data_IF_579059124165
#
_entry.id   IF_579059124165
#
_cell.length_a   1.000
_cell.length_b   1.000
_cell.length_c   1.000
_cell.angle_alpha   90.00
_cell.angle_beta   90.00
_cell.angle_gamma   90.00
#
_symmetry.space_group_name_H-M   'P 1'
#
loop_
_entity.id
_entity.type
_entity.pdbx_description
1 polymer ?
#
# COMPACT_ATOMS: atom_id res chain seq x y z
N UNK A 1 7.06 9.36 -23.41
CA UNK A 1 6.88 10.92 -22.80
C UNK A 1 6.89 10.88 -21.44
N UNK A 2 8.12 11.47 -20.90
CA UNK A 2 8.21 11.48 -19.34
C UNK A 2 6.95 12.47 -18.74
N UNK A 3 6.59 11.42 -17.85
CA UNK A 3 5.14 11.97 -17.14
C UNK A 3 5.39 12.70 -16.33
N UNK A 4 4.46 13.76 -15.78
CA UNK A 4 4.25 14.58 -14.63
C UNK A 4 4.77 14.69 -13.44
N UNK A 5 4.71 13.18 -13.07
CA UNK A 5 5.39 12.42 -11.97
C UNK A 5 6.52 12.44 -11.57
N UNK A 6 7.47 12.01 -13.08
CA UNK A 6 8.56 11.65 -13.24
C UNK A 6 9.47 12.74 -13.35
N UNK A 7 8.77 14.00 -13.23
CA UNK A 7 9.51 15.04 -12.77
C UNK A 7 9.21 15.40 -11.58
N UNK A 8 8.46 16.10 -11.19
CA UNK A 8 8.38 16.28 -9.28
C UNK A 8 8.40 15.40 -8.36
N UNK A 9 8.59 14.22 -8.46
CA UNK A 9 8.44 12.93 -7.88
C UNK A 9 7.42 12.68 -6.92
N UNK A 10 6.15 13.73 -6.86
CA UNK A 10 5.56 13.91 -5.82
C UNK A 10 4.67 12.50 -5.59
N UNK A 11 5.03 12.20 -4.15
CA UNK A 11 4.63 10.90 -3.50
C UNK A 11 2.93 11.07 -3.52
N UNK A 12 2.29 10.04 -3.19
CA UNK A 12 0.81 10.45 -3.06
C UNK A 12 0.46 10.19 -1.40
N UNK A 13 0.23 11.46 -1.34
CA UNK A 13 -0.35 11.94 1.05
C UNK A 13 -0.61 10.21 1.51
N UNK A 14 0.21 10.25 2.43
CA UNK A 14 -0.60 8.76 3.12
C UNK A 14 -1.94 8.51 3.40
N UNK A 15 -2.97 9.72 3.93
CA UNK A 15 -4.16 9.94 4.17
C UNK A 15 -4.74 9.68 2.62
N UNK A 16 -4.24 9.81 1.34
CA UNK A 16 -4.88 9.94 -0.14
C UNK A 16 -4.35 8.60 -0.28
N UNK A 17 -3.70 7.90 0.55
CA UNK A 17 -3.01 5.86 -0.29
C UNK A 17 -4.27 5.08 0.09
N UNK A 18 -4.94 4.50 -0.65
CA UNK A 18 -6.24 3.86 -0.50
C UNK A 18 -5.31 2.21 -0.30
N UNK A 19 -4.06 2.13 -0.42
CA UNK A 19 -3.50 0.86 0.59
C UNK A 19 -3.58 0.72 1.97
N UNK A 20 -3.35 2.29 2.46
CA UNK A 20 -3.19 2.40 4.14
C UNK A 20 -4.93 1.76 4.80
N UNK A 21 -4.92 0.96 5.39
CA UNK A 21 -6.46 0.65 5.91
C UNK A 21 -6.61 1.39 7.38
N UNK A 22 -5.57 1.50 8.28
CA UNK A 22 -5.40 2.24 9.68
C UNK A 22 -4.41 3.11 9.67
N UNK A 23 -5.00 4.62 10.38
CA UNK A 23 -4.21 5.50 10.00
C UNK A 23 -3.65 5.58 11.13
N UNK A 24 -2.19 6.06 11.73
CA UNK A 24 -0.97 6.00 12.30
C UNK A 24 -1.22 6.19 13.57
N UNK A 25 -2.73 7.25 13.98
CA UNK A 25 -3.01 7.82 15.24
C UNK A 25 -3.86 6.40 15.64
N UNK A 26 -4.60 5.62 15.00
CA UNK A 26 -5.01 4.62 15.57
C UNK A 26 -4.14 3.40 16.03
N UNK A 27 -2.81 3.35 15.55
CA UNK A 27 -2.20 2.50 16.31
C UNK A 27 -1.95 2.52 17.90
N UNK A 28 -1.89 3.52 18.08
CA UNK A 28 -2.18 3.51 19.63
C UNK A 28 -3.42 3.05 20.23
N UNK A 29 -4.45 3.49 19.74
CA UNK A 29 -5.26 2.98 20.48
C UNK A 29 -5.92 1.54 20.18
N UNK A 30 -5.52 1.04 19.21
CA UNK A 30 -5.10 -0.98 19.21
C UNK A 30 -3.88 -1.31 20.02
N UNK A 31 -2.99 -0.62 20.63
CA UNK A 31 -2.40 -1.29 21.20
C UNK A 31 -2.55 -0.63 22.32
N UNK A 32 -3.52 0.14 22.86
CA UNK A 32 -3.92 0.07 24.38
C UNK A 32 -5.20 -0.74 24.31
N UNK A 33 -5.90 -0.93 23.57
CA UNK A 33 -7.13 -1.76 23.27
C UNK A 33 -6.62 -3.39 23.35
N UNK A 34 -5.24 -3.74 23.34
CA UNK A 34 -5.12 -4.98 23.24
C UNK A 34 -4.36 -5.04 24.37
N UNK A 35 -3.76 -4.19 25.60
CA UNK A 35 -3.41 -4.58 26.66
C UNK A 35 -4.75 -4.59 27.56
N UNK A 36 -5.46 -3.27 27.36
CA UNK A 36 -6.98 -3.94 28.27
C UNK A 36 -7.60 -5.27 28.04
N UNK A 37 -6.75 -6.12 27.14
CA UNK A 37 -7.54 -7.38 27.00
C UNK A 37 -8.21 -7.88 26.16
N UNK A 38 -8.36 -7.03 24.93
CA UNK A 38 -8.94 -7.19 23.51
C UNK A 38 -7.95 -8.44 23.01
N UNK A 39 -8.61 -9.51 22.45
CA UNK A 39 -7.88 -10.05 21.78
C UNK A 39 -7.29 -9.49 20.01
N UNK A 40 -6.75 -9.89 19.66
CA UNK A 40 -5.92 -10.19 18.24
C UNK A 40 -7.04 -10.33 17.17
N UNK A 41 -8.49 -10.91 17.83
CA UNK A 41 -9.61 -11.11 16.52
C UNK A 41 -10.51 -10.38 16.94
N UNK A 42 -10.66 -9.78 17.80
CA UNK A 42 -11.85 -8.55 18.44
C UNK A 42 -11.29 -7.52 17.62
N UNK A 43 -9.89 -6.98 17.80
CA UNK A 43 -9.02 -6.00 16.96
C UNK A 43 -9.28 -6.08 15.64
N UNK A 44 -9.48 -7.12 14.98
CA UNK A 44 -9.41 -7.24 13.52
C UNK A 44 -10.91 -6.98 12.98
N UNK A 45 -12.18 -7.47 13.74
CA UNK A 45 -13.28 -7.43 13.12
C UNK A 45 -13.73 -5.81 13.40
N UNK A 46 -13.32 -5.04 14.93
CA UNK A 46 -13.93 -4.07 15.04
C UNK A 46 -12.90 -2.86 14.08
N UNK A 47 -11.99 -3.15 13.60
CA UNK A 47 -11.25 -2.43 12.26
C UNK A 47 -11.25 -2.86 10.77
N UNK A 48 -11.92 -4.20 11.00
CA UNK A 48 -12.31 -4.35 9.31
C UNK A 48 -11.05 -4.99 8.38
N UNK A 49 -10.23 -5.32 9.32
CA UNK A 49 -8.99 -5.93 8.59
C UNK A 49 -8.46 -6.87 8.77
N UNK A 50 -7.47 -7.51 7.99
CA UNK A 50 -7.07 -8.42 8.28
C UNK A 50 -5.93 -9.04 9.82
N UNK A 51 -6.17 -9.82 10.38
CA UNK A 51 -5.72 -10.49 11.89
C UNK A 51 -4.25 -10.25 11.58
N UNK A 52 -3.44 -10.52 11.01
CA UNK A 52 -2.27 -10.09 10.07
C UNK A 52 -1.38 -8.40 10.88
N UNK A 53 -2.37 -7.94 9.82
CA UNK A 53 -2.14 -6.45 10.15
C UNK A 53 -2.10 -5.99 11.57
N UNK A 54 -2.82 -6.46 12.25
CA UNK A 54 -3.16 -6.10 13.74
C UNK A 54 -1.74 -6.64 14.43
N UNK A 55 -1.36 -7.79 14.19
CA UNK A 55 -0.38 -8.37 14.30
C UNK A 55 1.03 -7.73 14.55
N UNK A 56 1.07 -7.32 13.24
CA UNK A 56 1.92 -6.16 12.78
C UNK A 56 1.98 -4.84 13.05
N UNK A 57 1.20 -4.47 14.00
CA UNK A 57 0.93 -3.14 14.57
C UNK A 57 1.07 -3.45 15.88
N UNK A 58 1.23 -4.67 16.84
CA UNK A 58 1.41 -5.11 18.30
C UNK A 58 2.63 -5.81 18.28
N UNK A 59 3.15 -6.29 17.00
CA UNK A 59 4.67 -6.99 17.67
C UNK A 59 5.58 -6.66 16.07
N UNK A 60 6.00 -5.76 15.50
CA UNK A 60 6.61 -5.27 14.67
C UNK A 60 7.72 -6.21 14.23
N UNK A 61 8.69 -7.02 15.26
CA UNK A 61 9.92 -7.75 15.00
C UNK A 61 9.00 -9.17 14.23
N UNK A 62 7.57 -9.19 14.39
CA UNK A 62 7.51 -10.40 13.42
C UNK A 62 6.98 -10.01 11.91
N UNK A 63 6.90 -8.32 12.21
CA UNK A 63 6.90 -7.73 10.45
C UNK A 63 7.98 -7.86 9.97
N UNK A 64 9.18 -7.64 10.67
CA UNK A 64 10.76 -7.61 9.94
C UNK A 64 10.98 -8.96 9.61
N UNK A 65 10.70 -10.17 10.98
CA UNK A 65 10.84 -11.60 10.40
C UNK A 65 10.07 -11.98 8.87
N UNK A 66 8.74 -11.70 9.16
CA UNK A 66 8.08 -11.93 7.70
C UNK A 66 8.79 -11.20 6.33
N UNK A 67 9.19 -10.38 6.26
CA UNK A 67 9.88 -9.61 5.40
C UNK A 67 11.60 -10.04 4.86
N UNK A 68 12.25 -10.76 5.90
CA UNK A 68 13.39 -11.59 5.58
C UNK A 68 13.23 -13.16 5.13
N UNK A 69 12.25 -13.07 5.82
CA UNK A 69 11.75 -14.98 5.40
C UNK A 69 11.11 -14.41 3.99
N UNK A 70 10.64 -13.31 3.39
CA UNK A 70 10.26 -13.17 1.82
C UNK A 70 11.38 -12.85 0.97
N UNK A 71 12.25 -12.32 1.47
CA UNK A 71 13.42 -11.90 0.78
C UNK A 71 14.45 -13.06 0.52
N UNK A 72 14.74 -14.27 2.00
CA UNK A 72 15.23 -15.17 1.49
C UNK A 72 14.67 -16.02 0.16
N UNK A 73 13.26 -16.39 -0.02
CA UNK A 73 12.13 -17.17 -0.90
C UNK A 73 12.81 -16.54 -2.21
N UNK A 74 12.89 -15.40 -2.31
CA UNK A 74 13.03 -14.69 -3.83
C UNK A 74 12.70 -13.59 -4.06
N UNK A 75 11.72 -12.86 -2.69
CA UNK A 75 11.29 -11.76 -2.56
C UNK A 75 10.41 -11.51 -3.72
N UNK A 76 10.09 -10.11 -4.11
CA UNK A 76 9.26 -9.97 -5.28
C UNK A 76 9.75 -10.69 -6.77
N UNK A 77 10.83 -10.83 -7.01
CA UNK A 77 10.90 -11.56 -8.50
C UNK A 77 10.49 -12.97 -8.90
N UNK A 78 10.50 -13.83 -7.93
CA UNK A 78 10.06 -14.86 -8.09
C UNK A 78 9.03 -14.98 -8.84
N UNK A 79 7.99 -14.45 -8.95
CA UNK A 79 6.76 -14.39 -10.00
C UNK A 79 6.55 -13.27 -10.92
N UNK A 80 7.94 -12.70 -11.13
CA UNK A 80 7.45 -11.09 -12.36
C UNK A 80 7.38 -11.61 -13.57
N UNK A 81 6.06 -10.98 -13.95
CA UNK A 81 5.80 -11.23 -15.30
C UNK A 81 5.97 -9.90 -15.83
N UNK A 82 6.80 -9.39 -16.68
CA UNK A 82 6.61 -8.17 -17.57
C UNK A 82 5.72 -7.46 -18.28
N UNK A 83 4.60 -8.39 -18.30
CA UNK A 83 3.54 -8.17 -19.73
C UNK A 83 2.47 -7.47 -18.46
N UNK A 84 2.80 -7.95 -17.38
CA UNK A 84 1.66 -7.92 -15.82
C UNK A 84 1.42 -6.62 -15.29
N UNK A 85 3.55 -6.72 -15.10
CA UNK A 85 3.84 -5.05 -14.44
C UNK A 85 3.43 -4.48 -15.60
N UNK A 86 3.99 -4.03 -16.61
CA UNK A 86 3.53 -3.10 -17.88
C UNK A 86 2.04 -2.11 -17.68
N UNK A 87 1.06 -3.54 -17.72
CA UNK A 87 -0.45 -2.82 -17.58
C UNK A 87 -0.60 -2.55 -15.89
N UNK A 88 0.12 -3.20 -14.95
CA UNK A 88 -0.17 -2.75 -13.69
C UNK A 88 0.37 -1.37 -13.15
N UNK A 89 1.12 -0.75 -14.13
CA UNK A 89 2.33 0.38 -14.19
C UNK A 89 1.70 1.74 -14.66
N UNK A 90 0.71 0.96 -16.09
CA UNK A 90 -0.19 2.01 -16.54
C UNK A 90 -1.37 2.66 -15.78
N UNK A 91 -1.68 1.62 -14.90
CA UNK A 91 -3.05 2.05 -14.02
C UNK A 91 -2.58 2.37 -13.09
N UNK A 92 -1.51 2.31 -12.66
CA UNK A 92 -0.99 3.40 -11.63
C UNK A 92 -0.43 4.60 -11.76
N UNK A 93 -0.41 4.72 -12.50
CA UNK A 93 -0.41 6.06 -13.64
C UNK A 93 -1.36 7.06 -13.54
N UNK A 94 -2.54 6.04 -14.38
CA UNK A 94 -4.03 7.00 -14.56
C UNK A 94 -4.33 7.08 -13.20
N UNK A 95 -4.37 6.23 -11.81
CA UNK A 95 -4.71 6.53 -10.89
C UNK A 95 -4.03 7.72 -10.12
N UNK A 96 -2.95 7.72 -10.09
CA UNK A 96 -2.05 9.04 -9.29
C UNK A 96 -2.30 10.47 -10.49
N UNK A 97 -2.94 10.64 -11.68
CA UNK A 97 -3.26 11.36 -12.27
C UNK A 97 -4.96 11.43 -11.72
N UNK A 98 -5.55 11.31 -11.78
CA UNK A 98 -6.99 11.11 -10.84
C UNK A 98 -7.06 11.99 -9.73
N UNK A 99 -5.82 11.17 -8.83
CA UNK A 99 -5.41 12.12 -7.44
C UNK A 99 -5.25 13.17 -7.41
N UNK A 100 -4.13 13.75 -8.34
CA UNK A 100 -3.65 14.70 -8.65
C UNK A 100 -4.70 15.63 -10.01
N UNK A 101 -5.59 15.02 -10.89
CA UNK A 101 -6.56 15.86 -11.31
C UNK A 101 -6.01 16.66 -12.61
N UNK A 102 -4.69 15.64 -12.80
CA UNK A 102 -4.39 15.57 -14.33
C UNK A 102 -4.88 15.24 -15.49
N UNK A 103 -5.26 16.26 -16.72
CA UNK A 103 -6.21 15.66 -17.74
C UNK A 103 -5.27 15.07 -18.34
N UNK A 104 -5.66 13.47 -19.16
CA UNK A 104 -4.56 13.20 -20.38
C UNK A 104 -4.42 13.78 -21.53
N UNK A 105 -3.26 13.94 -21.66
CA UNK A 105 -3.51 14.55 -23.01
C UNK A 105 -3.86 14.20 -24.14
N UNK A 106 -4.83 14.78 -24.94
CA UNK A 106 -5.51 14.12 -26.06
C UNK A 106 -4.27 13.64 -26.96
N UNK A 107 -4.39 12.11 -27.08
CA UNK A 107 -3.66 11.52 -28.55
C UNK A 107 -3.78 12.31 -29.48
N UNK A 108 -2.88 12.71 -30.31
CA UNK A 108 -2.68 13.69 -31.60
C UNK A 108 -3.30 12.16 -32.52
N UNK A 109 -4.38 12.41 -33.05
CA UNK A 109 -4.80 11.43 -34.48
C UNK A 109 -4.00 11.89 -35.35
N UNK A 110 -2.80 10.54 -35.72
CA UNK A 110 -2.20 11.01 -36.55
C UNK A 110 -3.64 11.10 -37.74
N UNK A 111 -4.07 11.63 -38.73
CA UNK A 111 -4.44 11.81 -39.74
C UNK A 111 -3.66 11.12 -40.98
#
# INVERSE_FOLDING_TARGET
MPYHFDRNYKLIPRDKDNRVKIPLDEHKNIRDKYICGKSIHALAQEYNVDRRLIQFILFPERREKNLADREARGGYKQYYDTEKNRVYQKACRHHRKEIFGLKQPKRKRND
#
